data_IF_179255071805
#
_entry.id   IF_179255071805
#
_cell.length_a   1.000
_cell.length_b   1.000
_cell.length_c   1.000
_cell.angle_alpha   90.00
_cell.angle_beta   90.00
_cell.angle_gamma   90.00
#
_symmetry.space_group_name_H-M   'P 1'
#
loop_
_entity.id
_entity.type
_entity.pdbx_description
1 polymer ?
#
# COMPACT_ATOMS: atom_id res chain seq x y z
N UNK A 1 47.79 -13.63 -35.49
CA UNK A 1 47.31 -14.09 -34.50
C UNK A 1 47.99 -13.41 -33.03
N UNK A 2 49.00 -13.10 -32.58
CA UNK A 2 49.06 -12.09 -31.38
C UNK A 2 48.11 -10.90 -31.58
N UNK A 3 47.34 -10.20 -32.49
CA UNK A 3 46.81 -9.19 -32.35
C UNK A 3 45.05 -9.50 -32.04
N UNK A 4 45.01 -10.71 -32.44
CA UNK A 4 43.07 -11.58 -32.44
C UNK A 4 43.05 -11.57 -31.00
N UNK A 5 43.86 -12.49 -30.66
CA UNK A 5 43.73 -12.80 -28.50
C UNK A 5 43.48 -11.89 -27.85
N UNK A 6 44.67 -11.11 -27.82
CA UNK A 6 44.55 -9.24 -27.29
C UNK A 6 42.83 -9.11 -27.54
N UNK A 7 42.35 -8.81 -28.83
CA UNK A 7 41.32 -8.75 -29.31
C UNK A 7 40.20 -9.45 -28.71
N UNK A 8 40.17 -10.62 -28.58
CA UNK A 8 39.19 -11.37 -27.86
C UNK A 8 39.11 -11.37 -26.41
N UNK A 9 40.40 -11.00 -25.87
CA UNK A 9 40.55 -10.65 -24.48
C UNK A 9 39.37 -9.49 -23.88
N UNK A 10 39.87 -8.22 -24.59
CA UNK A 10 38.93 -7.03 -24.44
C UNK A 10 37.45 -6.96 -24.93
N UNK A 11 37.55 -7.38 -25.69
CA UNK A 11 35.74 -8.52 -26.06
C UNK A 11 35.31 -8.87 -24.88
N UNK A 12 36.10 -9.83 -24.68
CA UNK A 12 35.06 -10.66 -23.34
C UNK A 12 35.12 -9.83 -22.49
N UNK A 13 35.81 -8.94 -21.95
CA UNK A 13 35.93 -8.14 -20.84
C UNK A 13 35.12 -6.89 -20.87
N UNK A 14 34.67 -6.78 -21.79
CA UNK A 14 33.71 -5.55 -22.50
C UNK A 14 32.51 -6.24 -22.32
N UNK A 15 32.35 -7.53 -22.78
CA UNK A 15 31.21 -7.78 -22.69
C UNK A 15 30.58 -8.46 -21.21
N UNK A 16 31.34 -8.93 -20.62
CA UNK A 16 31.47 -9.02 -18.81
C UNK A 16 31.08 -8.02 -18.16
N UNK A 17 31.71 -6.88 -18.74
CA UNK A 17 31.40 -5.23 -17.69
C UNK A 17 29.87 -4.82 -18.37
N UNK A 18 29.67 -4.95 -19.51
CA UNK A 18 28.06 -4.79 -19.70
C UNK A 18 27.25 -5.54 -18.98
N UNK A 19 27.10 -7.45 -19.09
CA UNK A 19 26.70 -7.81 -18.44
C UNK A 19 26.75 -7.24 -16.98
N UNK A 20 27.50 -7.22 -16.77
CA UNK A 20 27.57 -7.24 -14.88
C UNK A 20 26.46 -6.10 -14.67
N UNK A 21 26.74 -4.71 -16.03
CA UNK A 21 25.84 -3.54 -15.53
C UNK A 21 23.93 -3.82 -15.90
N UNK A 22 23.86 -4.79 -16.70
CA UNK A 22 23.04 -5.32 -17.30
C UNK A 22 22.15 -5.93 -16.27
N UNK A 23 22.58 -6.95 -15.38
CA UNK A 23 22.12 -7.68 -14.28
C UNK A 23 22.56 -7.04 -12.95
N UNK A 24 22.69 -5.78 -13.01
CA UNK A 24 22.87 -4.94 -11.64
C UNK A 24 21.26 -3.63 -11.78
N UNK A 25 21.29 -3.32 -12.97
CA UNK A 25 20.25 -2.71 -13.35
C UNK A 25 18.94 -3.44 -13.19
N UNK A 26 18.70 -4.63 -14.20
CA UNK A 26 17.54 -5.59 -13.56
C UNK A 26 17.03 -5.59 -11.95
N UNK A 27 18.44 -6.45 -11.34
CA UNK A 27 17.85 -6.24 -9.94
C UNK A 27 17.93 -5.23 -9.01
N UNK A 28 18.04 -3.50 -9.51
CA UNK A 28 17.44 -2.56 -9.23
C UNK A 28 15.84 -2.32 -9.42
N UNK A 29 15.40 -2.37 -10.61
CA UNK A 29 14.45 -2.33 -11.32
C UNK A 29 13.87 -3.39 -10.40
N UNK A 30 13.65 -4.91 -10.33
CA UNK A 30 12.99 -5.38 -9.37
C UNK A 30 13.10 -5.60 -7.69
N UNK A 31 13.70 -4.70 -7.53
CA UNK A 31 13.55 -4.50 -5.69
C UNK A 31 12.67 -3.40 -5.41
N UNK A 32 12.92 -2.45 -6.76
CA UNK A 32 11.72 -1.18 -6.85
C UNK A 32 10.53 -1.86 -6.85
N UNK A 33 10.65 -2.91 -7.91
CA UNK A 33 8.81 -3.11 -8.03
C UNK A 33 8.75 -4.06 -6.28
N UNK A 34 9.19 -4.87 -6.24
CA UNK A 34 8.92 -5.32 -4.87
C UNK A 34 8.00 -4.59 -3.71
N UNK A 35 9.08 -3.71 -3.82
CA UNK A 35 8.92 -2.80 -2.81
C UNK A 35 7.37 -1.61 -3.03
N UNK A 36 6.92 -1.42 -4.11
CA UNK A 36 5.96 -0.75 -4.74
C UNK A 36 4.58 -1.55 -4.80
N UNK A 37 5.29 -2.89 -4.95
CA UNK A 37 4.20 -3.64 -4.64
C UNK A 37 3.01 -4.16 -3.64
N UNK A 38 4.59 -4.48 -2.32
CA UNK A 38 4.61 -4.04 -0.81
C UNK A 38 3.58 -2.82 -0.20
N UNK A 39 4.02 -1.42 -0.86
CA UNK A 39 3.19 -0.61 -0.52
C UNK A 39 1.63 -0.60 -1.55
N UNK A 40 1.78 -0.63 -2.51
CA UNK A 40 0.41 -1.38 -2.87
C UNK A 40 -0.80 -2.40 -1.74
N UNK A 41 -0.17 -3.29 -1.91
CA UNK A 41 -1.09 -4.39 -1.15
C UNK A 41 -1.45 -3.88 0.18
N UNK A 42 -0.46 -2.89 1.26
CA UNK A 42 -0.81 -1.81 2.50
C UNK A 42 -1.64 -1.07 2.17
N UNK A 43 -1.98 -0.37 0.86
CA UNK A 43 -2.49 0.09 0.65
C UNK A 43 -4.47 0.14 0.24
N UNK A 44 -4.45 -1.35 -0.44
CA UNK A 44 -5.50 -1.94 -0.28
C UNK A 44 -6.10 -2.78 0.94
N UNK A 45 -5.75 -3.04 1.59
CA UNK A 45 -5.74 -3.95 2.98
C UNK A 45 -6.31 -2.70 3.77
N UNK A 46 -5.70 -1.70 3.85
CA UNK A 46 -6.19 -0.23 4.53
C UNK A 46 -7.68 0.36 3.96
N UNK A 47 -7.66 0.38 2.66
CA UNK A 47 -8.87 0.60 2.31
C UNK A 47 -9.85 -0.40 2.11
N UNK A 48 -9.80 -1.28 2.23
CA UNK A 48 -10.58 -2.57 2.35
C UNK A 48 -11.01 -2.22 3.98
N UNK A 49 -10.25 -2.11 4.90
CA UNK A 49 -10.88 -1.65 6.12
C UNK A 49 -11.68 -0.37 6.17
N UNK A 50 -11.51 0.70 5.89
CA UNK A 50 -12.41 1.67 5.72
C UNK A 50 -13.23 0.84 4.75
N UNK A 51 -13.43 0.38 4.13
CA UNK A 51 -14.93 0.38 2.84
C UNK A 51 -15.82 -0.25 4.04
N UNK A 52 -15.04 -1.54 4.06
CA UNK A 52 -16.06 -2.25 5.66
C UNK A 52 -16.40 -1.78 7.08
N UNK A 53 -15.66 -0.73 7.32
CA UNK A 53 -15.91 0.08 8.34
C UNK A 53 -17.45 1.31 8.17
N UNK A 54 -16.68 1.77 6.73
CA UNK A 54 -17.85 2.78 5.89
C UNK A 54 -19.36 1.92 6.01
N UNK A 55 -19.27 0.45 5.46
CA UNK A 55 -20.71 -0.14 5.84
C UNK A 55 -21.03 -0.38 6.63
N UNK A 56 -20.55 -1.04 7.77
CA UNK A 56 -20.90 -1.28 9.31
C UNK A 56 -21.44 -0.37 9.36
N UNK A 57 -20.76 1.16 9.48
CA UNK A 57 -21.36 2.63 9.87
C UNK A 57 -22.66 3.00 9.25
N UNK A 58 -23.06 2.75 8.20
CA UNK A 58 -23.72 3.13 7.67
C UNK A 58 -25.11 2.46 8.19
N UNK A 59 -25.18 1.27 8.37
CA UNK A 59 -26.16 0.20 9.08
C UNK A 59 -26.37 0.33 10.43
N UNK A 60 -25.14 0.96 11.04
CA UNK A 60 -25.97 1.34 12.40
C UNK A 60 -25.79 2.46 12.33
N UNK A 61 -25.76 3.72 11.31
CA UNK A 61 -26.50 5.20 11.54
C UNK A 61 -27.93 4.55 11.01
N UNK A 62 -28.44 3.36 10.13
CA UNK A 62 -29.97 3.61 9.62
C UNK A 62 -30.46 3.29 10.95
N UNK A 63 -30.30 2.00 11.55
CA UNK A 63 -30.76 1.48 12.92
C UNK A 63 -31.09 2.61 14.02
N UNK A 64 -29.98 3.07 13.98
CA UNK A 64 -29.14 4.04 15.71
C UNK A 64 -29.52 5.91 15.43
N UNK A 65 -29.49 5.68 13.92
CA UNK A 65 -29.73 7.49 14.08
C UNK A 65 -28.75 8.31 13.95
N UNK A 66 -27.67 7.64 14.89
CA UNK A 66 -26.59 8.62 15.46
C UNK A 66 -25.13 7.61 15.52
N UNK A 67 -24.14 8.32 14.20
CA UNK A 67 -22.49 8.11 14.55
C UNK A 67 -22.16 8.31 15.94
N UNK A 68 -21.10 7.28 16.41
CA UNK A 68 -20.40 7.12 17.74
C UNK A 68 -19.01 7.25 17.06
N UNK A 69 -18.30 7.49 18.79
CA UNK A 69 -16.67 7.33 18.57
C UNK A 69 -16.44 5.80 18.73
N UNK A 70 -15.56 5.13 18.59
CA UNK A 70 -15.63 3.91 18.36
C UNK A 70 -14.01 3.08 17.65
N UNK A 71 -13.85 1.85 17.76
CA UNK A 71 -12.53 1.10 17.06
C UNK A 71 -13.54 -0.43 16.70
N UNK A 72 -12.93 -0.32 15.09
CA UNK A 72 -12.83 -2.17 14.74
C UNK A 72 -11.83 -2.30 14.61
N UNK A 73 -11.68 -4.17 15.13
CA UNK A 73 -10.67 -4.71 14.74
C UNK A 73 -10.88 -5.51 13.82
N UNK A 74 -9.72 -5.52 12.94
CA UNK A 74 -9.68 -6.42 11.77
C UNK A 74 -8.31 -7.56 12.51
N UNK A 75 -8.17 -8.72 11.13
CA UNK A 75 -7.19 -9.60 11.60
C UNK A 75 -6.16 -8.58 11.38
N UNK A 76 -5.82 -7.74 10.21
CA UNK A 76 -4.60 -7.08 10.14
C UNK A 76 -4.47 -5.71 10.03
N UNK A 77 -5.08 -4.85 11.33
CA UNK A 77 -5.00 -3.99 11.89
C UNK A 77 -6.27 -3.51 12.65
N UNK A 78 -6.41 -1.97 12.76
CA UNK A 78 -7.76 -1.61 13.10
C UNK A 78 -8.22 -0.49 12.70
N UNK A 79 -9.80 0.29 12.79
CA UNK A 79 -10.15 1.66 12.63
C UNK A 79 -10.16 2.00 13.45
N UNK A 80 -10.07 3.34 13.97
CA UNK A 80 -10.42 3.91 14.70
C UNK A 80 -11.45 5.02 14.08
N UNK A 81 -12.46 5.22 14.92
CA UNK A 81 -13.34 6.15 14.33
C UNK A 81 -13.89 7.22 15.13
N UNK A 82 -13.79 8.49 14.84
CA UNK A 82 -13.64 9.56 15.27
C UNK A 82 -14.66 10.54 14.52
N UNK A 83 -15.98 10.61 15.21
CA UNK A 83 -16.89 11.35 15.22
C UNK A 83 -16.80 12.81 15.05
N UNK A 84 -16.61 13.68 14.16
CA UNK A 84 -16.79 14.89 14.11
C UNK A 84 -17.62 15.53 14.17
N UNK A 85 -18.92 15.27 13.47
CA UNK A 85 -20.25 15.97 13.83
C UNK A 85 -21.55 14.54 13.86
N UNK A 86 -22.88 15.07 13.78
CA UNK A 86 -23.86 14.07 13.40
C UNK A 86 -24.38 13.00 12.18
N UNK A 87 -23.39 13.70 11.24
CA UNK A 87 -23.08 12.86 9.83
C UNK A 87 -21.52 12.57 9.27
N UNK A 88 -20.56 13.09 9.83
CA UNK A 88 -19.05 13.39 9.49
C UNK A 88 -18.67 12.18 10.48
N UNK A 89 -17.44 11.40 10.02
CA UNK A 89 -16.37 10.64 11.37
C UNK A 89 -14.94 10.37 10.43
N UNK A 90 -14.05 10.99 10.97
CA UNK A 90 -12.83 10.21 10.22
C UNK A 90 -12.65 9.11 11.09
N UNK A 91 -11.79 8.52 9.94
CA UNK A 91 -11.57 7.11 10.11
C UNK A 91 -10.10 6.72 9.71
N UNK A 92 -9.45 5.99 11.13
CA UNK A 92 -7.76 5.96 11.04
C UNK A 92 -7.82 4.77 11.05
N UNK A 93 -6.74 4.03 10.15
CA UNK A 93 -6.26 2.92 10.14
C UNK A 93 -5.37 2.74 10.28
N UNK A 94 -5.08 1.42 11.23
CA UNK A 94 -3.16 1.53 11.34
C UNK A 94 -3.25 -0.03 11.21
N UNK A 95 -2.03 -0.72 10.26
CA UNK A 95 -1.73 -2.13 10.41
C UNK A 95 -1.21 -2.32 11.17
N UNK A 96 -1.21 -3.77 11.76
CA UNK A 96 -0.64 -4.33 12.73
C UNK A 96 1.14 -4.51 12.51
N UNK A 97 1.42 -4.74 11.57
CA UNK A 97 2.41 -5.54 11.10
C UNK A 97 3.60 -4.24 10.55
N UNK A 98 3.22 -3.07 10.50
CA UNK A 98 3.76 -1.90 10.02
C UNK A 98 3.23 -0.80 10.28
N UNK A 99 4.23 0.30 10.15
CA UNK A 99 3.72 1.96 10.46
C UNK A 99 3.22 2.32 9.64
N UNK A 100 1.93 1.36 8.84
CA UNK A 100 1.24 2.60 8.12
C UNK A 100 -0.39 2.80 8.42
N UNK A 101 -0.28 4.04 7.91
CA UNK A 101 -1.69 4.57 8.71
C UNK A 101 -2.62 5.42 7.51
N UNK A 102 -3.70 5.31 7.66
CA UNK A 102 -4.42 5.88 6.31
C UNK A 102 -5.83 6.36 7.05
N UNK A 103 -5.75 8.22 6.85
CA UNK A 103 -6.90 8.33 7.73
C UNK A 103 -7.96 9.17 6.55
N UNK A 104 -9.17 8.88 6.10
CA UNK A 104 -10.16 9.34 5.62
C UNK A 104 -11.36 10.13 6.38
N UNK A 105 -12.04 10.96 5.40
CA UNK A 105 -13.29 11.12 5.87
C UNK A 105 -14.45 10.81 5.71
N UNK A 106 -15.27 9.89 6.32
CA UNK A 106 -16.65 9.87 5.90
C UNK A 106 -17.52 10.62 5.74
N UNK A 107 -18.35 10.14 5.01
CA UNK A 107 -19.76 11.26 5.26
C UNK A 107 -20.89 10.21 4.96
N UNK A 108 -21.97 10.45 5.94
CA UNK A 108 -23.07 9.76 5.12
C UNK A 108 -24.04 10.54 4.50
N UNK A 109 -23.81 10.47 3.56
CA UNK A 109 -24.36 10.63 2.43
C UNK A 109 -26.57 10.09 2.60
N UNK A 110 -27.05 10.73 2.26
CA UNK A 110 -28.41 9.68 2.52
C UNK A 110 -28.78 9.89 0.76
N UNK A 111 -28.76 8.96 0.29
CA UNK A 111 -29.10 9.10 -0.93
C UNK A 111 -30.92 8.55 -0.51
N UNK A 112 -31.55 9.72 -0.59
CA UNK A 112 -32.82 9.31 -1.12
C UNK A 112 -33.11 9.19 -2.24
#
# INVERSE_FOLDING_TARGET
>A
MKNEEGSILISTLLFVSVTAMLIGGISRVISTQVTQLNQIHYSYEARSMISMTETILTKEFEDSQKLKNGKIKFNKGEVKISKQSDRRCLLEVSLADIKYTLTEEYVLDKRE
#
